data_IF_609241132928
#
_entry.id   IF_609241132928
#
_cell.length_a   1.000
_cell.length_b   1.000
_cell.length_c   1.000
_cell.angle_alpha   90.00
_cell.angle_beta   90.00
_cell.angle_gamma   90.00
#
_symmetry.space_group_name_H-M   'P 1'
#
loop_
_entity.id
_entity.type
_entity.pdbx_description
1 polymer ?
#
# COMPACT_ATOMS: atom_id res chain seq x y z
N UNK A 1 -1.12 -9.91 32.21
CA UNK A 1 0.60 -10.21 31.24
C UNK A 1 0.21 -9.16 30.82
N UNK A 2 -0.02 -8.01 30.29
CA UNK A 2 -0.58 -7.03 29.22
C UNK A 2 0.21 -5.78 29.50
N UNK A 3 0.93 -5.04 30.00
CA UNK A 3 1.72 -3.70 30.15
C UNK A 3 2.99 -3.61 30.08
N UNK A 4 3.26 -4.76 28.33
CA UNK A 4 4.68 -3.85 28.35
C UNK A 4 5.26 -3.51 26.92
N UNK A 5 4.07 -2.26 26.42
CA UNK A 5 4.64 -1.98 25.26
C UNK A 5 4.24 0.08 25.16
N UNK A 6 4.28 0.84 26.63
CA UNK A 6 4.22 1.72 26.61
C UNK A 6 5.05 2.53 27.01
N UNK A 7 6.87 2.48 26.87
CA UNK A 7 7.58 2.94 26.88
C UNK A 7 8.22 4.14 25.72
N UNK A 8 7.70 5.09 26.28
CA UNK A 8 7.92 6.79 25.94
C UNK A 8 8.05 6.70 24.29
N UNK A 9 7.53 7.99 23.41
CA UNK A 9 7.30 8.20 22.49
C UNK A 9 8.85 8.17 21.58
N UNK A 10 9.37 7.60 20.87
CA UNK A 10 10.56 7.90 20.58
C UNK A 10 11.61 9.65 19.96
N UNK A 11 12.66 9.92 20.18
CA UNK A 11 12.84 11.60 19.49
C UNK A 11 12.46 12.07 18.58
N UNK A 12 11.67 13.16 18.49
CA UNK A 12 10.31 13.95 18.08
C UNK A 12 10.75 13.74 16.38
N UNK A 13 9.51 13.54 15.97
CA UNK A 13 9.02 12.86 14.23
C UNK A 13 9.78 14.60 14.03
N UNK A 14 10.43 14.29 13.06
CA UNK A 14 10.87 15.14 11.88
C UNK A 14 10.42 14.62 10.58
N UNK A 15 8.88 16.52 10.37
CA UNK A 15 8.74 15.93 8.66
C UNK A 15 9.60 16.07 7.91
N UNK A 16 10.86 16.66 7.92
CA UNK A 16 11.55 17.28 6.48
C UNK A 16 12.68 15.85 6.31
N UNK A 17 13.10 15.46 7.52
CA UNK A 17 13.84 13.80 7.03
C UNK A 17 13.08 12.74 6.48
N UNK A 18 11.29 12.63 7.07
CA UNK A 18 10.31 11.83 6.64
C UNK A 18 9.94 12.00 5.38
N UNK A 19 9.96 13.28 4.38
CA UNK A 19 9.88 13.25 3.15
C UNK A 19 11.24 13.27 2.35
N UNK A 20 12.19 13.34 3.03
CA UNK A 20 13.44 13.10 1.86
C UNK A 20 13.57 11.94 1.70
N UNK A 21 13.20 10.65 2.73
CA UNK A 21 12.80 9.58 2.82
C UNK A 21 12.08 8.81 1.67
N UNK A 22 10.76 9.74 1.22
CA UNK A 22 10.14 9.26 0.25
C UNK A 22 10.56 9.20 -1.47
N UNK A 23 10.42 8.19 -1.87
CA UNK A 23 10.82 8.01 -3.70
C UNK A 23 10.27 9.28 -4.52
N UNK A 24 10.63 10.01 -5.45
CA UNK A 24 9.87 10.40 -6.75
C UNK A 24 8.06 10.47 -6.63
N UNK A 25 8.18 11.76 -6.30
CA UNK A 25 6.48 11.89 -6.22
C UNK A 25 5.78 11.39 -4.77
N UNK A 26 6.62 11.03 -3.52
CA UNK A 26 6.97 11.09 -2.44
C UNK A 26 5.67 10.00 -1.90
N UNK A 27 4.77 8.99 -2.72
CA UNK A 27 3.55 8.33 -2.21
C UNK A 27 4.69 6.86 -1.52
N UNK A 28 5.57 6.26 -2.25
CA UNK A 28 6.50 5.25 -1.24
C UNK A 28 7.87 5.78 -0.71
N UNK A 29 8.28 4.91 -0.03
CA UNK A 29 9.72 5.28 0.99
C UNK A 29 10.59 4.87 0.10
N UNK A 30 11.58 5.84 -0.10
CA UNK A 30 12.98 5.14 -0.85
C UNK A 30 13.56 3.82 -0.32
N UNK A 31 13.36 3.96 0.84
CA UNK A 31 13.44 2.11 1.58
C UNK A 31 12.73 1.18 1.24
N UNK A 32 13.47 0.64 0.14
CA UNK A 32 12.37 -0.68 -1.14
C UNK A 32 12.10 -1.21 0.59
N UNK A 33 12.87 -1.53 2.14
CA UNK A 33 12.82 -2.53 2.99
C UNK A 33 11.24 -2.13 3.10
N UNK A 34 10.65 -1.12 3.98
CA UNK A 34 9.37 -1.15 4.08
C UNK A 34 8.27 -1.00 3.68
N UNK A 35 8.62 -0.86 2.16
CA UNK A 35 7.34 -1.52 1.60
C UNK A 35 7.57 -2.78 1.30
N UNK A 36 8.29 -3.67 1.10
CA UNK A 36 8.89 -4.66 0.96
C UNK A 36 8.24 -5.31 2.44
N UNK A 37 8.75 -5.10 3.69
CA UNK A 37 7.86 -5.30 4.92
C UNK A 37 6.45 -5.36 5.43
N UNK A 38 5.83 -4.46 4.27
CA UNK A 38 4.17 -4.14 4.20
C UNK A 38 3.84 -5.33 3.46
N UNK A 39 4.61 -5.50 2.15
CA UNK A 39 4.08 -6.16 1.21
C UNK A 39 3.88 -7.72 2.08
N UNK A 40 5.17 -8.54 3.05
CA UNK A 40 5.14 -9.22 3.95
C UNK A 40 4.04 -9.40 4.44
N UNK A 41 4.21 -8.47 5.75
CA UNK A 41 2.85 -8.32 6.72
C UNK A 41 1.52 -8.30 5.48
N UNK A 42 0.86 -7.57 4.59
CA UNK A 42 -0.34 -8.01 4.26
C UNK A 42 -0.25 -9.80 3.70
N UNK A 43 0.86 -10.19 3.34
CA UNK A 43 1.14 -11.51 2.65
C UNK A 43 0.72 -12.52 4.15
N UNK A 44 1.15 -12.13 4.72
CA UNK A 44 1.16 -13.34 6.02
C UNK A 44 -0.23 -12.86 6.79
N UNK A 45 -1.06 -11.79 6.92
CA UNK A 45 -2.20 -11.77 6.61
C UNK A 45 -3.38 -12.65 5.73
N UNK A 46 -2.93 -11.94 4.96
CA UNK A 46 -4.01 -12.68 3.67
C UNK A 46 -3.84 -14.83 4.30
N UNK A 47 -2.85 -15.48 4.44
CA UNK A 47 -2.65 -16.33 4.55
C UNK A 47 -2.98 -16.84 5.89
N UNK A 48 -3.37 -16.08 7.16
CA UNK A 48 -3.69 -16.48 8.35
C UNK A 48 -5.37 -16.52 8.51
N UNK A 49 -5.73 -16.01 7.71
CA UNK A 49 -7.33 -15.52 7.56
C UNK A 49 -8.09 -17.44 7.02
N UNK A 50 -8.11 -17.61 8.47
CA UNK A 50 -9.16 -19.30 7.51
C UNK A 50 -10.25 -19.50 6.58
N UNK A 51 -11.39 -18.44 6.75
CA UNK A 51 -12.50 -18.11 5.93
C UNK A 51 -11.95 -17.35 5.47
N UNK A 52 -11.63 -16.79 4.08
CA UNK A 52 -11.86 -15.36 3.54
C UNK A 52 -13.25 -14.94 3.14
N UNK A 53 -13.55 -13.45 3.19
CA UNK A 53 -14.42 -12.77 2.12
C UNK A 53 -14.55 -13.00 1.03
N UNK A 54 -15.75 -13.53 0.82
CA UNK A 54 -15.88 -13.86 -1.18
C UNK A 54 -14.89 -12.58 -2.00
N UNK A 55 -14.41 -12.89 -2.73
CA UNK A 55 -13.93 -12.03 -3.90
C UNK A 55 -14.54 -10.83 -4.05
N UNK A 56 -14.08 -9.70 -4.07
CA UNK A 56 -14.95 -8.58 -4.85
C UNK A 56 -15.06 -9.01 -6.47
N UNK A 57 -16.17 -8.64 -7.12
CA UNK A 57 -17.19 -9.04 -8.28
C UNK A 57 -15.64 -8.64 -9.18
N UNK A 58 -14.70 -7.43 -9.23
CA UNK A 58 -13.96 -7.13 -9.83
C UNK A 58 -12.96 -7.60 -10.02
N UNK A 59 -12.17 -8.26 -9.17
CA UNK A 59 -11.34 -8.91 -8.69
C UNK A 59 -11.34 -10.89 -9.20
N UNK A 60 -12.74 -10.91 -8.57
CA UNK A 60 -12.97 -12.33 -9.10
C UNK A 60 -13.14 -12.43 -10.87
N UNK A 61 -13.37 -11.26 -11.47
CA UNK A 61 -13.53 -10.88 -12.85
C UNK A 61 -12.15 -10.85 -13.24
N UNK A 62 -11.57 -10.73 -12.89
CA UNK A 62 -9.43 -10.21 -13.62
C UNK A 62 -9.07 -11.81 -12.76
N UNK A 63 -9.31 -12.63 -12.03
CA UNK A 63 -8.97 -13.74 -11.61
C UNK A 63 -9.38 -14.67 -12.49
N UNK A 64 -10.33 -14.14 -13.03
CA UNK A 64 -11.16 -15.16 -13.86
C UNK A 64 -10.43 -15.12 -15.48
N UNK A 65 -10.34 -13.71 -16.01
CA UNK A 65 -9.82 -13.18 -16.93
C UNK A 65 -8.22 -14.13 -17.21
N UNK A 66 -7.36 -13.85 -16.21
CA UNK A 66 -5.85 -13.93 -15.85
C UNK A 66 -6.13 -15.70 -16.36
N UNK A 67 -7.18 -16.79 -15.32
CA UNK A 67 -6.86 -18.12 -15.24
C UNK A 67 -7.68 -18.74 -16.98
N UNK A 68 -8.26 -17.75 -17.66
CA UNK A 68 -8.87 -18.61 -18.76
C UNK A 68 -7.73 -18.56 -19.83
N UNK A 69 -6.99 -17.81 -19.91
CA UNK A 69 -6.05 -17.45 -20.82
C UNK A 69 -4.73 -18.17 -19.94
N UNK A 70 -3.68 -19.18 -20.97
CA UNK A 70 -2.92 -19.79 -20.45
C UNK A 70 -1.80 -18.94 -20.41
N UNK A 71 -1.83 -18.05 -21.62
CA UNK A 71 -0.19 -17.19 -21.68
C UNK A 71 -0.99 -15.79 -20.46
N UNK A 72 -1.44 -15.42 -20.00
CA UNK A 72 -1.56 -14.84 -19.19
C UNK A 72 -1.15 -15.42 -17.59
N UNK A 73 -2.06 -16.67 -17.40
CA UNK A 73 -1.76 -17.50 -16.33
C UNK A 73 -0.07 -17.81 -16.08
N UNK A 74 0.30 -17.86 -17.32
CA UNK A 74 2.10 -18.07 -17.09
C UNK A 74 2.65 -16.67 -16.64
N UNK A 75 2.36 -16.08 -17.66
CA UNK A 75 2.90 -14.48 -17.04
C UNK A 75 2.80 -14.15 -15.78
N UNK A 76 1.47 -14.06 -15.14
CA UNK A 76 0.68 -13.39 -13.56
C UNK A 76 1.40 -14.40 -12.62
N UNK A 77 2.54 -15.31 -12.98
CA UNK A 77 3.13 -16.62 -12.23
C UNK A 77 4.29 -16.07 -12.32
N UNK A 78 5.05 -15.91 -13.47
CA UNK A 78 5.96 -16.02 -13.94
C UNK A 78 6.48 -14.44 -13.49
N UNK A 79 6.33 -13.61 -13.09
CA UNK A 79 6.68 -12.05 -13.03
C UNK A 79 6.76 -12.10 -11.09
N UNK A 80 6.12 -12.89 -10.42
CA UNK A 80 6.92 -12.87 -9.18
C UNK A 80 7.57 -14.01 -9.20
N UNK A 81 8.00 -14.82 -9.76
CA UNK A 81 9.43 -15.66 -9.74
C UNK A 81 10.43 -14.59 -10.38
N UNK A 82 10.02 -13.90 -11.00
CA UNK A 82 11.53 -13.35 -11.85
C UNK A 82 11.47 -12.25 -10.71
N UNK A 83 10.68 -11.35 -9.96
CA UNK A 83 10.54 -10.58 -8.67
C UNK A 83 11.45 -11.39 -8.05
N UNK A 84 11.41 -12.37 -7.39
CA UNK A 84 12.20 -12.80 -6.63
C UNK A 84 13.42 -12.88 -6.64
N UNK A 85 14.00 -13.36 -8.14
CA UNK A 85 15.40 -13.47 -8.33
C UNK A 85 16.13 -12.11 -8.88
N UNK A 86 15.02 -10.63 -9.41
CA UNK A 86 16.00 -9.89 -9.29
C UNK A 86 16.33 -8.96 -8.29
N UNK A 87 15.41 -9.45 -6.77
CA UNK A 87 15.55 -8.65 -5.84
C UNK A 87 16.09 -9.57 -4.35
N UNK A 88 17.21 -10.71 -4.10
CA UNK A 88 17.35 -10.85 -3.91
C UNK A 88 17.77 -10.98 -1.84
N UNK A 89 18.00 -9.68 -1.94
CA UNK A 89 18.33 -8.71 -0.70
C UNK A 89 17.57 -8.17 -0.24
N UNK A 90 16.07 -8.50 -0.76
CA UNK A 90 14.85 -7.70 0.07
C UNK A 90 14.84 -7.91 2.06
N UNK A 91 14.95 -7.21 2.50
CA UNK A 91 15.25 -7.16 3.88
C UNK A 91 14.11 -8.30 4.74
N UNK A 92 12.92 -8.21 4.01
CA UNK A 92 12.31 -9.35 4.20
C UNK A 92 12.88 -11.09 3.89
N UNK A 93 13.72 -10.97 2.92
CA UNK A 93 14.65 -11.91 2.65
C UNK A 93 13.77 -13.18 1.44
N UNK A 94 12.40 -13.02 1.09
CA UNK A 94 12.01 -13.51 -0.01
C UNK A 94 10.56 -12.58 -0.83
N UNK A 95 10.43 -12.72 -2.01
CA UNK A 95 9.26 -12.42 -2.27
C UNK A 95 8.20 -13.22 -1.35
N UNK A 96 7.45 -11.94 -0.92
CA UNK A 96 6.07 -12.45 0.35
C UNK A 96 4.97 -12.68 -0.44
N UNK A 97 4.88 -12.57 -1.94
CA UNK A 97 3.96 -12.62 -3.07
C UNK A 97 4.68 -13.82 -4.14
N UNK A 98 4.46 -15.03 -3.76
CA UNK A 98 4.94 -15.73 -4.79
C UNK A 98 4.34 -16.47 -6.28
N UNK A 99 2.95 -16.09 -6.28
CA UNK A 99 2.20 -16.63 -7.47
C UNK A 99 1.05 -15.56 -7.43
N UNK A 100 0.23 -15.51 -8.19
CA UNK A 100 -1.16 -14.55 -8.69
C UNK A 100 -1.67 -15.07 -7.99
N UNK A 101 -2.35 -16.14 -6.94
CA UNK A 101 -3.31 -16.18 -6.20
C UNK A 101 -3.27 -15.69 -4.82
N UNK A 102 -1.69 -15.51 -4.83
CA UNK A 102 -1.63 -15.22 -3.20
C UNK A 102 -1.55 -13.59 -3.44
N UNK A 103 -1.49 -13.00 -4.71
CA UNK A 103 -1.74 -11.35 -4.94
C UNK A 103 -2.82 -10.94 -4.88
N UNK A 104 -3.56 -12.26 -5.25
CA UNK A 104 -5.37 -12.08 -5.57
C UNK A 104 -5.57 -11.82 -4.03
N UNK A 105 -5.52 -13.00 -3.14
CA UNK A 105 -5.69 -12.74 -1.72
C UNK A 105 -4.98 -11.85 -0.69
N UNK A 106 -3.93 -10.88 -1.15
CA UNK A 106 -3.71 -9.61 -0.83
C UNK A 106 -4.45 -8.62 -1.17
N UNK A 107 -4.78 -8.24 -2.51
CA UNK A 107 -5.73 -7.08 -3.17
C UNK A 107 -7.08 -7.34 -2.06
N UNK A 108 -7.36 -8.54 -1.92
CA UNK A 108 -8.96 -9.03 -1.26
C UNK A 108 -8.92 -7.99 -0.21
N UNK A 109 -7.72 -8.49 0.73
CA UNK A 109 -7.51 -7.36 2.09
C UNK A 109 -7.55 -5.93 1.64
N UNK A 110 -6.82 -5.63 0.56
CA UNK A 110 -6.59 -3.95 0.55
C UNK A 110 -8.01 -3.45 0.23
N UNK A 111 -8.53 -3.83 -0.73
CA UNK A 111 -10.27 -3.51 -1.35
C UNK A 111 -11.07 -3.18 0.09
N UNK A 112 -10.99 -4.16 1.18
CA UNK A 112 -11.71 -3.60 2.73
C UNK A 112 -10.87 -2.37 3.19
N UNK A 113 -10.21 -2.05 2.94
CA UNK A 113 -8.92 -1.18 3.61
C UNK A 113 -9.21 0.04 3.11
N UNK A 114 -9.15 1.47 3.80
CA UNK A 114 -8.51 2.41 3.58
C UNK A 114 -6.43 2.51 3.17
N UNK A 115 -6.01 2.75 2.30
CA UNK A 115 -4.86 3.61 2.23
C UNK A 115 -3.97 3.03 4.24
N UNK A 116 -3.34 3.00 4.40
CA UNK A 116 -2.50 3.11 5.61
C UNK A 116 -1.42 4.63 5.49
N UNK A 117 -1.79 5.13 7.26
CA UNK A 117 -0.24 6.07 7.30
C UNK A 117 0.13 5.40 8.51
N UNK A 118 1.56 4.91 8.05
CA UNK A 118 2.78 4.10 9.11
C UNK A 118 3.62 5.38 9.72
N UNK A 119 3.23 5.65 10.93
CA UNK A 119 3.83 6.26 11.88
C UNK A 119 5.22 5.82 13.18
N UNK A 120 4.84 4.45 12.67
CA UNK A 120 5.55 3.72 14.05
C UNK A 120 7.33 3.76 13.51
N UNK A 121 7.87 4.15 14.65
CA UNK A 121 9.77 4.30 14.59
C UNK A 121 9.88 2.46 15.24
N UNK A 122 9.10 1.57 15.37
CA UNK A 122 9.67 0.30 15.62
C UNK A 122 9.05 -0.48 14.25
N UNK A 123 10.55 -1.32 13.57
CA UNK A 123 11.92 -0.76 13.42
C UNK A 123 11.51 0.50 13.02
N UNK A 124 13.10 1.03 13.66
CA UNK A 124 13.14 2.89 13.30
C UNK A 124 13.09 3.57 11.80
N UNK A 125 12.44 2.47 10.90
CA UNK A 125 12.54 2.57 9.60
C UNK A 125 11.07 2.97 8.63
N UNK A 126 10.08 2.75 9.73
CA UNK A 126 8.98 2.52 9.29
C UNK A 126 8.24 3.68 9.10
N UNK A 127 8.12 4.87 9.03
CA UNK A 127 7.73 6.27 8.53
C UNK A 127 7.78 6.56 7.18
N UNK A 128 6.94 6.52 6.62
CA UNK A 128 6.31 6.24 5.13
C UNK A 128 4.75 6.12 4.68
N UNK A 129 4.56 6.73 3.77
CA UNK A 129 3.39 6.51 2.95
C UNK A 129 3.19 5.53 2.20
N UNK A 130 2.17 4.42 2.45
CA UNK A 130 2.03 3.81 1.75
C UNK A 130 0.99 4.30 0.77
N UNK A 131 0.99 5.19 0.80
CA UNK A 131 -0.38 5.99 0.08
C UNK A 131 -1.22 5.39 -1.05
N UNK A 132 -0.66 4.35 -1.48
CA UNK A 132 -0.77 3.78 -2.84
C UNK A 132 -0.63 2.52 -2.56
N UNK A 133 -1.35 1.77 -2.01
CA UNK A 133 -1.13 0.25 -1.53
C UNK A 133 -1.16 -0.97 -2.55
N UNK A 134 -1.96 -0.43 -3.47
CA UNK A 134 -2.20 -1.13 -4.89
C UNK A 134 -0.64 -1.30 -5.85
N UNK A 135 -0.27 -0.02 -5.45
CA UNK A 135 1.00 0.20 -6.60
C UNK A 135 2.33 -0.51 -5.37
N UNK A 136 2.42 -0.56 -4.47
CA UNK A 136 3.16 -0.95 -3.22
C UNK A 136 3.04 -2.50 -3.86
N UNK A 137 2.23 -3.55 -3.99
CA UNK A 137 1.71 -4.63 -4.21
C UNK A 137 2.45 -4.79 -5.64
N UNK A 138 2.14 -4.12 -6.79
CA UNK A 138 2.80 -4.03 -8.46
C UNK A 138 4.57 -3.56 -8.63
N UNK A 139 4.53 -2.73 -7.75
CA UNK A 139 6.08 -2.22 -8.15
C UNK A 139 7.16 -3.51 -8.31
N UNK A 140 7.22 -4.47 -7.97
CA UNK A 140 8.19 -5.83 -8.06
C UNK A 140 8.27 -6.04 -9.02
N UNK A 141 6.39 -6.61 -9.44
CA UNK A 141 6.32 -7.79 -10.15
C UNK A 141 6.33 -7.01 -11.87
N UNK A 142 5.69 -5.57 -11.98
CA UNK A 142 5.85 -4.99 -13.00
C UNK A 142 6.93 -4.34 -13.47
N UNK A 143 8.28 -4.68 -13.25
CA UNK A 143 9.64 -4.32 -13.09
C UNK A 143 10.38 -6.08 -14.09
N UNK A 144 9.76 -6.66 -14.27
CA UNK A 144 10.00 -7.51 -15.04
C UNK A 144 9.67 -8.17 -16.25
N UNK A 145 10.40 -9.30 -16.97
CA UNK A 145 9.90 -9.41 -18.45
C UNK A 145 8.31 -9.39 -18.67
N UNK A 146 8.29 -10.81 -17.76
CA UNK A 146 6.99 -11.46 -18.06
C UNK A 146 6.12 -10.25 -17.22
N UNK A 147 6.22 -9.55 -16.43
CA UNK A 147 5.34 -8.28 -15.77
C UNK A 147 4.75 -7.43 -17.29
N UNK A 148 6.27 -6.52 -17.87
CA UNK A 148 6.08 -5.79 -18.77
C UNK A 148 5.18 -6.78 -20.20
N UNK A 149 4.82 -7.85 -20.28
CA UNK A 149 4.49 -8.32 -21.02
C UNK A 149 2.82 -8.53 -20.97
N UNK A 150 2.62 -9.09 -19.58
CA UNK A 150 1.29 -8.69 -18.82
C UNK A 150 0.82 -7.70 -18.71
N UNK A 151 1.42 -6.48 -18.51
CA UNK A 151 0.31 -5.40 -18.39
C UNK A 151 0.31 -3.98 -19.62
N UNK A 152 1.48 -5.12 -20.77
CA UNK A 152 1.32 -4.68 -22.22
C UNK A 152 -0.11 -4.77 -22.28
N UNK A 153 -1.13 -5.65 -22.25
CA UNK A 153 -2.66 -6.55 -22.22
C UNK A 153 -3.31 -5.63 -22.06
N UNK A 154 -4.36 -4.66 -23.43
CA UNK A 154 -5.47 -3.68 -22.56
C UNK A 154 -6.68 -4.14 -22.22
N UNK A 155 -6.64 -5.70 -22.29
CA UNK A 155 -8.15 -6.38 -21.11
C UNK A 155 -7.81 -6.19 -19.43
N UNK A 156 -6.01 -6.73 -19.31
CA UNK A 156 -5.53 -6.84 -18.03
C UNK A 156 -5.84 -5.26 -17.12
N UNK A 157 -5.10 -4.50 -17.97
CA UNK A 157 -5.31 -2.88 -18.16
C UNK A 157 -6.93 -2.80 -17.57
N UNK A 158 -8.01 -2.93 -18.48
CA UNK A 158 -9.43 -2.52 -18.03
C UNK A 158 -9.94 -3.18 -16.91
N UNK A 159 -9.32 -4.58 -16.21
CA UNK A 159 -9.78 -5.01 -15.52
C UNK A 159 -9.29 -4.43 -13.79
N UNK A 160 -7.67 -3.95 -14.02
CA UNK A 160 -6.99 -3.36 -13.00
C UNK A 160 -7.79 -1.75 -12.47
N UNK A 161 -8.24 -1.11 -14.21
CA UNK A 161 -9.40 -0.08 -13.87
C UNK A 161 -10.48 -0.44 -13.19
N UNK A 162 -10.75 -1.70 -13.65
CA UNK A 162 -12.35 -1.83 -12.66
C UNK A 162 -11.94 -2.09 -11.24
N UNK A 163 -10.84 -2.71 -10.97
CA UNK A 163 -10.55 -2.87 -9.37
C UNK A 163 -10.26 -1.82 -8.85
N UNK A 164 -9.60 -0.40 -9.54
CA UNK A 164 -8.91 0.61 -8.88
C UNK A 164 -10.95 1.53 -8.53
N UNK A 165 -11.34 1.65 -9.75
CA UNK A 165 -12.99 1.98 -9.68
C UNK A 165 -13.93 1.60 -8.37
N UNK A 166 -14.03 0.67 -7.96
CA UNK A 166 -14.79 -0.42 -6.91
C UNK A 166 -13.61 -0.01 -5.91
N UNK A 167 -12.57 -0.13 -5.39
CA UNK A 167 -11.38 0.80 -4.06
C UNK A 167 -12.23 2.02 -3.97
N UNK A 168 -11.80 2.71 -5.33
CA UNK A 168 -12.15 4.08 -5.24
C UNK A 168 -13.60 4.24 -4.74
N UNK A 169 -14.51 3.57 -4.77
CA UNK A 169 -16.20 3.72 -4.37
C UNK A 169 -15.74 2.99 -2.68
N UNK A 170 -15.52 2.40 -2.70
CA UNK A 170 -15.01 1.47 -1.24
C UNK A 170 -14.54 3.02 -0.09
N UNK A 171 -13.74 3.15 -0.48
CA UNK A 171 -13.13 4.83 -0.26
C UNK A 171 -14.02 5.82 0.20
N UNK A 172 -15.43 6.01 -0.46
CA UNK A 172 -16.21 7.04 -0.32
C UNK A 172 -17.29 6.29 1.68
N UNK A 173 -17.12 5.43 1.42
CA UNK A 173 -18.35 4.69 2.58
C UNK A 173 -17.89 4.81 4.30
N UNK A 174 -18.44 4.91 4.64
CA UNK A 174 -17.69 4.83 6.59
C UNK A 174 -17.00 3.73 6.81
N UNK A 175 -17.37 2.67 6.41
CA UNK A 175 -15.92 1.83 6.33
C UNK A 175 -14.55 1.86 5.68
N UNK A 176 -14.39 2.60 5.52
CA UNK A 176 -12.64 3.07 4.96
C UNK A 176 -12.08 3.70 6.13
N UNK A 177 -13.09 4.41 6.95
CA UNK A 177 -12.41 5.51 7.78
C UNK A 177 -11.43 5.41 8.67
N UNK A 178 -11.27 3.89 8.77
CA UNK A 178 -10.14 3.18 10.24
C UNK A 178 -8.91 3.45 9.62
N UNK A 179 -8.64 4.07 8.65
CA UNK A 179 -7.54 4.67 8.26
C UNK A 179 -6.89 6.13 8.95
N UNK A 180 -8.09 6.71 8.74
CA UNK A 180 -7.96 8.68 9.25
C UNK A 180 -7.41 8.74 10.58
N UNK A 181 -7.21 7.74 11.50
CA UNK A 181 -6.86 8.13 12.72
C UNK A 181 -5.10 8.26 12.39
N UNK A 182 -4.28 7.34 11.44
CA UNK A 182 -2.83 7.92 11.05
C UNK A 182 -3.13 8.94 10.46
N UNK A 183 -3.72 8.99 9.39
CA UNK A 183 -3.66 10.05 8.50
C UNK A 183 -3.99 11.82 8.79
N UNK A 184 -4.63 11.96 9.57
CA UNK A 184 -4.97 13.07 10.85
C UNK A 184 -4.36 13.01 12.27
N UNK A 185 -3.28 11.84 12.27
CA UNK A 185 -1.97 12.04 13.71
C UNK A 185 -1.67 13.34 13.81
N UNK A 186 -0.94 13.82 14.00
CA UNK A 186 -0.06 15.08 14.62
C UNK A 186 1.07 14.94 13.33
N UNK A 187 1.67 13.70 13.05
CA UNK A 187 2.91 13.68 12.45
C UNK A 187 2.61 13.64 11.06
N UNK A 188 1.23 13.42 10.64
CA UNK A 188 1.36 13.51 9.54
C UNK A 188 0.66 14.57 8.53
N UNK A 189 -0.30 15.42 9.86
CA UNK A 189 -0.84 16.67 9.32
C UNK A 189 0.80 17.56 9.57
N UNK A 190 1.44 17.37 9.65
CA UNK A 190 2.73 17.67 9.84
C UNK A 190 3.53 17.89 8.75
N UNK A 191 3.55 16.20 8.25
CA UNK A 191 4.38 16.48 7.21
C UNK A 191 3.48 16.57 5.57
N UNK A 192 2.16 16.38 6.15
CA UNK A 192 1.35 17.02 4.88
C UNK A 192 1.46 18.37 4.90
N UNK A 193 1.24 19.08 5.38
CA UNK A 193 1.39 20.28 5.67
C UNK A 193 2.80 21.09 4.95
N UNK A 194 3.51 20.33 5.77
CA UNK A 194 5.40 20.99 4.94
C UNK A 194 5.00 20.37 3.79
N UNK A 195 4.66 19.24 2.98
CA UNK A 195 5.17 19.41 1.40
C UNK A 195 3.83 19.93 0.91
N UNK A 196 2.74 20.51 0.76
CA UNK A 196 1.80 21.06 0.27
C UNK A 196 2.87 22.79 0.30
N UNK A 197 3.40 22.87 1.23
CA UNK A 197 3.82 23.98 1.40
C UNK A 197 5.39 24.43 0.75
N UNK A 198 5.87 23.59 0.42
CA UNK A 198 6.53 23.40 -1.04
C UNK A 198 8.39 24.01 -0.42
N UNK A 199 8.19 24.43 0.85
CA UNK A 199 9.14 25.54 1.39
C UNK A 199 8.90 27.61 0.70
N UNK A 200 7.77 27.04 0.30
CA UNK A 200 7.38 28.33 0.19
C UNK A 200 6.61 29.50 0.83
N UNK A 201 5.86 28.18 1.80
CA UNK A 201 4.96 29.48 2.86
C UNK A 201 5.08 28.24 4.03
N UNK A 202 4.28 28.87 5.14
CA UNK A 202 4.13 27.93 6.45
C UNK A 202 3.20 27.92 6.85
N UNK A 203 1.71 27.47 5.88
CA UNK A 203 0.50 27.41 6.59
C UNK A 203 0.84 26.16 7.32
N UNK A 204 -0.67 26.35 8.31
CA UNK A 204 -0.63 24.48 8.89
C UNK A 204 -1.24 23.61 7.92
N UNK A 205 -1.50 22.53 8.49
CA UNK A 205 -2.48 21.60 7.58
C UNK A 205 -4.53 22.08 7.45
N UNK A 206 -4.61 22.78 8.46
CA UNK A 206 -6.40 23.18 8.40
C UNK A 206 -5.96 24.87 7.65
N UNK A 207 -4.92 25.35 7.25
CA UNK A 207 -5.22 26.55 6.56
C UNK A 207 -5.21 26.20 4.94
N UNK A 208 -4.35 24.46 4.36
CA UNK A 208 -4.32 24.42 3.35
C UNK A 208 -5.17 23.14 2.50
N UNK A 209 -5.99 22.78 3.88
CA UNK A 209 -6.84 22.11 3.12
C UNK A 209 -8.60 22.30 4.36
N UNK A 210 -9.62 22.27 3.16
CA UNK A 210 -10.88 22.10 4.06
C UNK A 210 -10.98 20.77 4.63
N UNK A 211 -10.54 20.74 5.94
CA UNK A 211 -10.48 20.36 7.02
C UNK A 211 -11.17 20.75 8.41
N UNK A 212 -12.97 20.39 8.35
CA UNK A 212 -13.63 21.50 10.16
C UNK A 212 -12.80 20.11 10.94
N UNK A 213 -12.34 20.39 11.80
CA UNK A 213 -12.41 19.64 13.26
C UNK A 213 -13.65 19.43 13.71
N UNK A 214 -14.92 19.90 13.76
CA UNK A 214 -16.08 19.91 13.97
C UNK A 214 -16.76 18.54 13.11
N UNK A 215 -16.60 17.89 12.13
CA UNK A 215 -17.17 17.46 11.60
C UNK A 215 -16.81 15.84 12.33
N UNK A 216 -17.44 14.90 11.40
CA UNK A 216 -17.62 13.43 12.74
C UNK A 216 -16.54 12.79 12.05
N UNK A 217 -15.66 13.06 11.63
CA UNK A 217 -14.80 12.32 10.91
C UNK A 217 -13.20 13.05 11.21
N UNK A 218 -13.27 13.95 12.07
CA UNK A 218 -11.91 14.93 12.25
C UNK A 218 -11.14 14.24 13.49
#
# INVERSE_FOLDING_TARGET
>A
MLSYFWKQPPKGFNAQEALQSQAPGHWLPKDRSLIAQWVGEKAQQARAIKHPEPLDPTLEAFKKLVQDDAHLTKLANKMFTESSRKYPQDPVGHNAIKKFDDFVAVMNLVLRSGPEFVTKSSPSTAIGLVGCPINALLDWPMGTISGYEFFLRPEVNAAIAAILNAWGKFLTTPESRGCLDGWLSKDAREMIAMKANNGKTSHTFEELFECNPSWEYF
#
